data_IF_631962329344
#
_entry.id   IF_631962329344
#
_cell.length_a   1.000
_cell.length_b   1.000
_cell.length_c   1.000
_cell.angle_alpha   90.00
_cell.angle_beta   90.00
_cell.angle_gamma   90.00
#
_symmetry.space_group_name_H-M   'P 1'
#
loop_
_entity.id
_entity.type
_entity.pdbx_description
1 polymer ?
#
# COMPACT_ATOMS: atom_id res chain seq x y z
N UNK A 1 24.78 26.95 -40.88
CA UNK A 1 24.73 27.41 -39.20
C UNK A 1 22.95 27.94 -39.56
N UNK A 2 22.14 28.51 -40.40
CA UNK A 2 21.35 28.58 -40.44
C UNK A 2 20.48 27.57 -40.27
N UNK A 3 20.78 26.61 -41.56
CA UNK A 3 20.05 25.17 -41.41
C UNK A 3 19.98 24.41 -40.39
N UNK A 4 21.11 24.19 -39.46
CA UNK A 4 21.06 23.68 -38.12
C UNK A 4 20.30 24.28 -36.93
N UNK A 5 20.28 25.54 -36.93
CA UNK A 5 19.17 26.69 -36.15
C UNK A 5 17.82 25.92 -36.17
N UNK A 6 17.27 26.14 -38.11
CA UNK A 6 15.84 25.56 -37.88
C UNK A 6 15.80 24.06 -37.51
N UNK A 7 16.60 23.35 -37.69
CA UNK A 7 16.37 22.08 -37.06
C UNK A 7 16.41 21.80 -36.01
N UNK A 8 17.34 22.69 -35.21
CA UNK A 8 17.10 22.62 -33.59
C UNK A 8 16.08 23.06 -33.29
N UNK A 9 15.66 24.00 -33.97
CA UNK A 9 14.13 24.99 -33.50
C UNK A 9 12.71 23.77 -33.49
N UNK A 10 12.77 22.95 -34.48
CA UNK A 10 12.00 21.81 -34.98
C UNK A 10 11.88 20.68 -34.43
N UNK A 11 13.31 20.30 -33.68
CA UNK A 11 13.78 19.02 -32.15
C UNK A 11 13.08 19.98 -30.93
N UNK A 12 13.34 21.03 -30.71
CA UNK A 12 13.08 21.58 -29.58
C UNK A 12 10.93 21.95 -29.49
N UNK A 13 10.66 22.36 -30.68
CA UNK A 13 9.09 22.21 -30.68
C UNK A 13 8.70 20.78 -30.48
N UNK A 14 9.27 19.82 -30.87
CA UNK A 14 8.73 18.20 -30.64
C UNK A 14 9.04 17.96 -29.19
N UNK A 15 10.10 18.39 -28.41
CA UNK A 15 10.45 17.98 -27.01
C UNK A 15 9.75 18.49 -26.13
N UNK A 16 8.94 20.05 -26.53
CA UNK A 16 7.97 20.82 -25.54
C UNK A 16 7.00 20.09 -26.02
N UNK A 17 6.50 19.91 -26.93
CA UNK A 17 5.08 18.94 -27.18
C UNK A 17 4.44 17.42 -26.98
N UNK A 18 5.97 16.80 -26.78
CA UNK A 18 6.70 15.46 -25.64
C UNK A 18 5.99 16.17 -24.06
N UNK A 19 6.93 16.86 -23.64
CA UNK A 19 6.90 17.18 -22.27
C UNK A 19 5.23 17.84 -21.62
N UNK A 20 4.98 18.49 -23.06
CA UNK A 20 3.33 18.93 -22.49
C UNK A 20 2.20 17.69 -22.63
N UNK A 21 2.15 16.90 -23.71
CA UNK A 21 1.60 15.39 -23.50
C UNK A 21 1.80 15.03 -22.30
N UNK A 22 2.83 14.53 -22.13
CA UNK A 22 3.43 14.37 -20.32
C UNK A 22 2.61 14.71 -19.50
N UNK A 23 2.19 16.09 -19.73
CA UNK A 23 1.59 16.57 -17.88
C UNK A 23 0.16 16.81 -18.59
N UNK A 24 -0.53 16.31 -19.61
CA UNK A 24 -1.53 15.84 -19.56
C UNK A 24 -1.99 14.51 -19.12
N UNK A 25 -1.55 13.67 -19.59
CA UNK A 25 -1.56 12.39 -18.98
C UNK A 25 -0.84 11.97 -17.43
N UNK A 26 -0.34 12.63 -16.69
CA UNK A 26 0.00 12.80 -15.42
C UNK A 26 -1.77 13.81 -14.71
N UNK A 27 -1.92 14.14 -15.13
CA UNK A 27 -3.34 15.32 -14.71
C UNK A 27 -4.77 14.00 -15.37
N UNK A 28 -4.71 13.59 -16.27
CA UNK A 28 -5.47 12.43 -16.15
C UNK A 28 -5.22 11.69 -15.43
N UNK A 29 -4.07 10.95 -15.16
CA UNK A 29 -3.95 9.88 -13.85
C UNK A 29 -4.10 9.80 -12.67
N UNK A 30 -4.36 11.32 -12.31
CA UNK A 30 -4.49 12.40 -10.69
C UNK A 30 -6.16 12.14 -10.80
N UNK A 31 -6.94 12.79 -11.88
CA UNK A 31 -8.16 13.03 -11.86
C UNK A 31 -8.74 11.23 -11.57
N UNK A 32 -8.10 10.66 -12.63
CA UNK A 32 -8.47 9.15 -12.04
C UNK A 32 -8.24 8.36 -10.62
N UNK A 33 -7.30 8.71 -10.16
CA UNK A 33 -6.97 8.27 -8.95
C UNK A 33 -8.05 8.82 -8.07
N UNK A 34 -8.16 9.65 -8.01
CA UNK A 34 -9.51 10.42 -7.09
C UNK A 34 -10.20 9.97 -6.81
N UNK A 35 -10.92 9.62 -8.68
CA UNK A 35 -12.12 9.05 -8.80
C UNK A 35 -12.32 7.68 -7.94
N UNK A 36 -11.07 6.74 -8.34
CA UNK A 36 -10.97 5.27 -7.68
C UNK A 36 -10.84 5.86 -6.50
N UNK A 37 -10.77 6.79 -5.45
CA UNK A 37 -10.10 6.51 -4.11
C UNK A 37 -12.12 7.59 -3.80
N UNK A 38 -12.30 7.62 -4.07
CA UNK A 38 -14.23 8.02 -4.01
C UNK A 38 -15.03 6.83 -3.53
N UNK A 39 -14.56 5.88 -4.87
CA UNK A 39 -15.49 5.09 -4.88
C UNK A 39 -14.78 3.66 -3.37
N UNK A 40 -13.83 3.85 -3.21
CA UNK A 40 -13.54 3.34 -1.90
C UNK A 40 -14.09 3.42 -0.73
N UNK A 41 -14.24 4.74 -0.90
CA UNK A 41 -15.04 4.97 0.38
C UNK A 41 -16.44 4.81 0.93
N UNK A 42 -16.73 4.04 2.53
CA UNK A 42 -17.83 4.09 2.72
C UNK A 42 -19.12 4.18 2.10
N UNK A 43 -19.06 5.51 2.27
CA UNK A 43 -20.30 6.33 1.72
C UNK A 43 -20.70 6.27 0.15
N UNK A 44 -19.73 5.68 -0.31
CA UNK A 44 -19.90 5.20 -1.97
C UNK A 44 -20.88 4.17 -1.95
N UNK A 45 -20.92 3.40 -1.23
CA UNK A 45 -22.23 2.34 -1.32
C UNK A 45 -23.35 2.78 -1.24
N UNK A 46 -23.73 3.89 -0.78
CA UNK A 46 -25.02 4.16 -0.29
C UNK A 46 -25.54 5.34 -1.41
N UNK A 47 -24.25 5.52 -2.62
CA UNK A 47 -24.52 7.07 -3.17
C UNK A 47 -25.62 6.44 -3.90
N UNK A 48 -26.54 7.46 -5.08
CA UNK A 48 -27.32 7.64 -5.53
C UNK A 48 -26.76 6.54 -7.04
N UNK A 49 -27.53 5.91 -7.59
CA UNK A 49 -27.02 4.89 -8.96
C UNK A 49 -26.78 5.85 -9.75
N UNK A 50 -27.60 7.11 -9.80
CA UNK A 50 -27.24 7.85 -11.28
C UNK A 50 -25.46 9.07 -10.82
N UNK A 51 -25.45 9.00 -9.46
CA UNK A 51 -23.82 9.30 -9.24
C UNK A 51 -22.96 8.36 -9.77
N UNK A 52 -23.37 7.16 -9.66
CA UNK A 52 -22.33 5.77 -9.73
C UNK A 52 -21.92 5.70 -11.10
N UNK A 53 -22.91 5.88 -11.88
CA UNK A 53 -23.55 5.74 -13.70
C UNK A 53 -22.18 7.12 -13.80
N UNK A 54 -22.20 8.26 -13.29
CA UNK A 54 -21.56 9.19 -13.62
C UNK A 54 -20.34 9.18 -13.46
N UNK A 55 -20.02 8.58 -12.49
CA UNK A 55 -18.58 8.64 -12.06
C UNK A 55 -17.85 7.34 -13.28
N UNK A 56 -18.29 6.07 -13.30
CA UNK A 56 -18.02 5.04 -13.96
C UNK A 56 -18.08 5.65 -15.83
N UNK A 57 -19.24 6.40 -15.83
CA UNK A 57 -18.96 7.08 -16.95
C UNK A 57 -17.52 7.97 -17.21
N UNK A 58 -17.60 8.66 -16.28
CA UNK A 58 -16.43 9.59 -16.15
C UNK A 58 -14.87 8.96 -16.24
N UNK A 59 -14.47 7.89 -15.25
CA UNK A 59 -13.08 6.93 -15.62
C UNK A 59 -13.11 6.36 -16.83
N UNK A 60 -14.11 5.82 -17.58
CA UNK A 60 -14.41 5.44 -18.79
C UNK A 60 -13.70 6.27 -20.03
N UNK A 61 -14.25 8.06 -19.57
CA UNK A 61 -13.99 8.70 -20.90
C UNK A 61 -12.45 8.88 -20.40
N UNK A 62 -11.84 9.45 -19.02
CA UNK A 62 -10.64 9.03 -18.77
C UNK A 62 -9.61 8.49 -19.13
N UNK A 63 -10.03 7.04 -19.09
CA UNK A 63 -9.15 5.76 -19.92
C UNK A 63 -9.12 5.99 -20.91
N UNK A 64 -10.03 5.97 -21.50
CA UNK A 64 -10.38 6.47 -22.98
C UNK A 64 -9.31 7.66 -23.79
N UNK A 65 -9.63 9.12 -23.06
CA UNK A 65 -8.15 10.15 -23.03
C UNK A 65 -7.28 10.10 -23.03
N UNK A 66 -6.71 8.99 -21.53
CA UNK A 66 -5.50 8.54 -21.27
C UNK A 66 -4.59 7.40 -22.70
N UNK A 67 -5.74 6.26 -23.11
CA UNK A 67 -4.77 5.83 -24.23
C UNK A 67 -4.73 6.68 -25.83
N UNK A 68 -5.28 7.87 -25.83
CA UNK A 68 -5.44 8.89 -26.57
C UNK A 68 -4.22 9.30 -26.76
N UNK A 69 -4.08 10.23 -25.63
CA UNK A 69 -2.65 10.60 -24.61
C UNK A 69 -1.27 9.81 -24.95
N UNK A 70 -1.41 8.53 -24.93
CA UNK A 70 -0.34 7.46 -24.69
C UNK A 70 0.02 7.48 -26.18
N UNK A 71 -1.14 7.59 -27.31
CA UNK A 71 -0.70 7.24 -28.80
C UNK A 71 -0.09 8.36 -29.24
N UNK A 72 -0.64 9.69 -29.03
CA UNK A 72 0.14 10.57 -29.29
C UNK A 72 1.58 10.69 -28.54
N UNK A 73 1.51 10.56 -27.73
CA UNK A 73 3.23 10.40 -27.05
C UNK A 73 3.87 9.59 -28.11
N UNK A 74 3.53 7.97 -28.18
CA UNK A 74 4.17 7.62 -29.27
C UNK A 74 4.34 7.99 -30.68
N UNK A 75 3.48 8.58 -31.08
CA UNK A 75 3.86 9.24 -32.52
C UNK A 75 4.71 10.58 -32.64
N UNK A 76 4.51 11.05 -31.47
CA UNK A 76 5.25 12.65 -31.20
C UNK A 76 6.85 11.86 -30.82
N UNK A 77 7.42 10.40 -30.85
CA UNK A 77 8.34 10.27 -30.05
C UNK A 77 8.98 9.36 -31.27
N UNK A 78 8.30 8.97 -32.51
CA UNK A 78 8.53 8.33 -33.62
C UNK A 78 9.13 9.39 -34.37
N UNK A 79 8.47 10.88 -34.72
CA UNK A 79 8.17 12.39 -35.86
C UNK A 79 10.02 12.68 -34.51
N UNK A 80 10.34 12.62 -33.73
CA UNK A 80 11.43 13.23 -33.03
C UNK A 80 12.51 12.64 -33.33
N UNK A 81 12.14 10.99 -33.25
CA UNK A 81 13.46 10.04 -33.90
C UNK A 81 13.84 10.47 -35.34
N UNK A 82 12.64 10.82 -36.26
CA UNK A 82 12.88 11.08 -37.23
C UNK A 82 13.84 12.40 -37.73
N UNK A 83 13.45 13.69 -37.31
CA UNK A 83 13.89 14.37 -37.30
C UNK A 83 15.49 14.78 -36.30
N UNK A 84 15.87 13.91 -35.42
CA UNK A 84 17.22 13.64 -34.68
C UNK A 84 17.94 12.77 -35.78
N UNK A 85 17.24 11.81 -36.84
CA UNK A 85 18.53 10.90 -37.53
C UNK A 85 18.63 12.21 -38.83
N UNK A 86 17.64 12.99 -39.05
CA UNK A 86 18.08 14.18 -40.41
C UNK A 86 18.98 15.06 -40.22
N UNK A 87 18.72 15.64 -38.48
CA UNK A 87 19.79 16.37 -37.65
C UNK A 87 21.16 15.75 -37.90
N UNK A 88 21.61 14.20 -37.82
CA UNK A 88 22.66 13.46 -37.37
C UNK A 88 22.89 13.67 -39.32
N UNK A 89 22.36 13.03 -40.14
CA UNK A 89 22.94 13.24 -41.46
C UNK A 89 23.44 14.53 -41.77
N UNK A 90 22.77 15.76 -41.97
CA UNK A 90 22.91 16.78 -41.70
C UNK A 90 24.29 17.77 -41.40
N UNK A 91 24.61 16.92 -39.95
CA UNK A 91 25.90 17.51 -39.05
C UNK A 91 26.55 16.37 -39.77
N UNK A 92 26.82 15.38 -40.42
CA UNK A 92 27.67 14.21 -40.91
C UNK A 92 28.31 14.96 -41.72
N UNK A 93 27.51 15.48 -42.99
CA UNK A 93 27.87 16.27 -44.09
C UNK A 93 28.73 17.81 -43.88
N UNK A 94 28.35 18.52 -42.96
CA UNK A 94 28.76 19.22 -42.50
C UNK A 94 30.06 18.60 -41.96
N UNK A 95 30.71 17.70 -40.88
CA UNK A 95 31.70 17.54 -40.67
C UNK A 95 32.48 17.12 -41.65
N UNK A 96 32.62 16.45 -42.52
CA UNK A 96 33.04 16.46 -43.43
C UNK A 96 34.12 17.61 -44.02
N UNK A 97 33.51 18.82 -43.68
CA UNK A 97 33.96 20.22 -43.59
C UNK A 97 35.08 21.09 -42.66
N UNK A 98 34.84 20.29 -41.48
CA UNK A 98 34.70 20.98 -39.88
C UNK A 98 35.84 19.86 -38.89
N UNK A 99 36.68 18.60 -39.67
CA UNK A 99 36.95 18.11 -38.64
C UNK A 99 37.99 18.45 -38.05
N UNK A 100 38.63 19.00 -37.82
CA UNK A 100 39.39 20.01 -37.27
C UNK A 100 39.14 20.69 -35.63
N UNK A 101 37.97 20.88 -35.89
CA UNK A 101 37.62 21.78 -34.88
C UNK A 101 36.95 20.81 -33.81
N UNK A 102 36.59 19.67 -34.07
CA UNK A 102 35.03 18.78 -33.48
C UNK A 102 35.76 18.00 -32.23
N UNK A 103 37.00 18.14 -31.98
CA UNK A 103 37.55 16.96 -30.81
C UNK A 103 36.87 17.03 -29.71
N UNK A 104 36.98 18.53 -28.77
CA UNK A 104 36.72 19.22 -28.19
C UNK A 104 35.30 19.01 -27.97
N UNK A 105 34.15 19.35 -28.83
CA UNK A 105 32.96 20.01 -29.30
C UNK A 105 31.73 17.83 -29.01
N UNK A 106 32.79 17.14 -29.88
CA UNK A 106 32.44 15.63 -29.53
C UNK A 106 32.70 15.14 -27.99
N UNK A 107 33.54 15.73 -27.40
CA UNK A 107 33.97 15.45 -25.99
C UNK A 107 33.13 15.73 -24.94
N UNK A 108 32.36 17.34 -25.36
CA UNK A 108 31.36 18.07 -24.39
C UNK A 108 29.92 17.25 -24.69
N UNK A 109 29.88 16.47 -26.11
CA UNK A 109 28.44 16.56 -26.27
C UNK A 109 27.91 15.06 -26.16
N UNK A 110 29.33 14.41 -25.56
CA UNK A 110 29.54 13.27 -24.94
C UNK A 110 29.34 12.76 -23.04
N UNK A 111 29.80 14.13 -22.42
CA UNK A 111 29.44 14.14 -21.27
C UNK A 111 28.53 14.78 -20.95
N UNK A 112 27.78 15.32 -21.35
CA UNK A 112 26.46 15.66 -21.78
C UNK A 112 25.35 14.67 -21.22
N UNK A 113 25.73 13.68 -22.02
CA UNK A 113 24.55 12.89 -22.95
C UNK A 113 25.02 11.85 -21.56
N UNK A 114 26.15 11.73 -21.19
CA UNK A 114 26.35 10.90 -20.22
C UNK A 114 25.70 11.12 -18.86
N UNK A 115 25.78 12.87 -18.69
CA UNK A 115 24.90 13.30 -17.54
C UNK A 115 23.50 13.08 -17.83
N UNK A 116 22.67 13.64 -18.66
CA UNK A 116 21.35 13.36 -19.26
C UNK A 116 20.89 11.94 -19.19
N UNK A 117 21.54 10.92 -19.97
CA UNK A 117 21.58 9.58 -19.47
C UNK A 117 21.42 9.30 -17.39
N UNK A 118 22.77 9.83 -16.94
CA UNK A 118 22.60 9.53 -15.02
C UNK A 118 21.50 9.90 -14.70
N UNK A 119 21.44 11.32 -14.95
CA UNK A 119 20.02 12.06 -14.55
C UNK A 119 18.33 11.36 -15.09
N UNK A 120 18.13 11.04 -15.64
CA UNK A 120 17.22 9.91 -16.35
C UNK A 120 17.18 8.94 -15.47
N UNK A 121 18.22 8.06 -15.30
CA UNK A 121 18.18 7.08 -14.72
C UNK A 121 17.70 7.11 -13.33
N UNK A 122 18.66 8.35 -12.76
CA UNK A 122 17.78 8.62 -11.13
C UNK A 122 16.79 9.17 -11.35
N UNK A 123 15.92 9.97 -12.14
CA UNK A 123 14.38 10.61 -12.05
C UNK A 123 13.22 9.22 -12.28
N UNK A 124 13.55 8.20 -12.92
CA UNK A 124 13.11 6.61 -12.99
C UNK A 124 13.22 6.26 -11.70
N UNK A 125 14.27 6.20 -10.84
CA UNK A 125 14.77 5.50 -9.81
C UNK A 125 14.15 6.04 -8.77
N UNK A 126 14.05 7.26 -8.32
CA UNK A 126 13.35 8.30 -7.47
C UNK A 126 11.78 8.20 -8.09
N UNK A 127 11.39 8.16 -9.02
CA UNK A 127 9.58 7.78 -9.17
C UNK A 127 8.88 6.33 -9.12
N UNK A 128 10.06 5.65 -9.11
CA UNK A 128 9.80 3.86 -8.91
C UNK A 128 9.76 3.86 -6.90
N UNK A 129 10.42 4.51 -6.70
CA UNK A 129 10.96 4.35 -4.93
C UNK A 129 9.71 5.56 -4.46
N UNK A 130 9.20 6.40 -5.16
CA UNK A 130 7.99 7.30 -4.92
C UNK A 130 6.86 6.45 -4.60
N UNK A 131 6.90 5.93 -5.61
CA UNK A 131 5.41 4.91 -5.98
C UNK A 131 5.47 3.96 -4.76
N UNK A 132 6.55 3.15 -4.11
CA UNK A 132 6.65 2.04 -3.52
C UNK A 132 5.93 2.74 -2.35
N UNK A 133 6.63 3.84 -1.83
CA UNK A 133 6.50 4.66 -0.69
C UNK A 133 5.12 5.30 -0.67
N UNK A 134 4.32 5.57 -2.02
CA UNK A 134 2.82 5.60 -1.26
C UNK A 134 2.48 4.58 -1.78
N UNK A 135 2.22 3.24 -1.81
CA UNK A 135 1.77 1.97 -2.41
C UNK A 135 1.98 1.51 -0.43
N UNK A 136 3.02 1.42 0.23
CA UNK A 136 3.36 1.22 1.53
C UNK A 136 2.55 2.43 2.56
N UNK A 137 2.46 3.18 2.57
CA UNK A 137 1.70 4.14 3.51
C UNK A 137 0.21 3.83 2.77
N UNK A 138 -0.34 3.91 1.71
CA UNK A 138 -2.23 3.11 1.42
C UNK A 138 -1.72 1.81 2.15
N UNK A 139 -1.21 1.04 2.48
CA UNK A 139 -1.43 -0.35 2.40
C UNK A 139 -1.44 0.07 4.35
N UNK A 140 -0.81 0.94 4.58
CA UNK A 140 -0.94 1.05 5.97
C UNK A 140 -2.02 1.80 6.60
N UNK A 141 -2.50 2.50 5.58
CA UNK A 141 -3.66 3.23 6.04
C UNK A 141 -4.87 2.11 5.66
N UNK A 142 -5.07 1.57 4.99
CA UNK A 142 -6.12 0.41 4.70
C UNK A 142 -6.19 -0.37 6.03
N UNK A 143 -5.04 -1.06 6.23
CA UNK A 143 -5.28 -1.71 7.89
C UNK A 143 -5.63 -1.07 8.61
N UNK A 144 -5.18 -0.02 9.36
CA UNK A 144 -5.78 1.33 9.79
C UNK A 144 -7.36 1.40 10.26
N UNK A 145 -7.74 1.57 8.85
CA UNK A 145 -9.26 1.76 8.27
C UNK A 145 -10.18 0.54 8.90
N UNK A 146 -9.54 -0.68 8.29
CA UNK A 146 -9.90 -1.75 8.58
C UNK A 146 -10.07 -1.82 10.00
N UNK A 147 -9.41 -2.00 10.57
CA UNK A 147 -9.67 -2.12 12.41
C UNK A 147 -10.51 -1.18 12.89
N UNK A 148 -10.55 -0.16 12.63
CA UNK A 148 -11.36 1.00 13.08
C UNK A 148 -12.21 0.64 12.68
N UNK A 149 -12.98 0.28 12.00
CA UNK A 149 -13.96 -0.22 11.01
C UNK A 149 -14.76 -1.47 11.85
N UNK A 150 -13.67 -2.55 12.23
CA UNK A 150 -14.19 -3.86 13.13
C UNK A 150 -14.14 -3.25 14.52
N UNK A 151 -13.90 -2.31 15.52
CA UNK A 151 -13.76 -1.80 16.40
C UNK A 151 -15.05 -0.96 16.54
N UNK A 152 -15.70 -0.12 16.04
CA UNK A 152 -17.05 0.55 15.71
C UNK A 152 -18.09 -0.82 15.14
N UNK A 153 -18.29 -1.68 14.94
CA UNK A 153 -19.14 -2.74 14.86
C UNK A 153 -18.84 -3.69 15.98
N UNK A 154 -18.03 -4.04 16.77
CA UNK A 154 -17.72 -4.61 18.16
C UNK A 154 -18.48 -3.65 19.06
N UNK A 155 -18.22 -2.10 18.82
CA UNK A 155 -18.42 -1.69 20.09
C UNK A 155 -20.34 -1.58 19.60
N UNK A 156 -20.31 -1.33 18.63
CA UNK A 156 -22.25 -1.60 17.99
C UNK A 156 -22.65 -2.54 18.92
N UNK A 157 -21.82 -3.76 18.44
CA UNK A 157 -22.74 -5.34 18.91
C UNK A 157 -22.49 -5.54 20.07
N UNK A 158 -21.54 -4.91 21.23
CA UNK A 158 -21.95 -4.58 22.50
C UNK A 158 -23.16 -4.05 23.07
N UNK A 159 -23.11 -2.86 22.35
CA UNK A 159 -24.28 -1.24 22.94
C UNK A 159 -25.34 -2.35 22.81
N UNK A 160 -25.83 -3.22 21.38
CA UNK A 160 -27.46 -3.84 20.95
C UNK A 160 -27.44 -5.25 21.93
N UNK A 161 -26.69 -5.55 22.36
CA UNK A 161 -26.84 -6.71 23.44
C UNK A 161 -26.70 -5.98 24.91
N UNK A 162 -26.28 -5.17 25.01
CA UNK A 162 -26.64 -4.54 26.31
C UNK A 162 -28.13 -3.88 26.49
N UNK A 163 -28.74 -3.50 25.47
CA UNK A 163 -29.79 -2.86 25.21
C UNK A 163 -30.69 -4.39 25.01
N UNK A 164 -30.17 -4.84 24.59
CA UNK A 164 -31.47 -5.99 24.43
C UNK A 164 -31.63 -6.86 25.74
N UNK A 165 -30.17 -7.08 26.47
CA UNK A 165 -30.07 -7.41 28.03
C UNK A 165 -30.91 -6.77 28.91
N UNK A 166 -30.94 -5.42 28.80
CA UNK A 166 -31.73 -4.39 29.74
C UNK A 166 -33.16 -4.64 28.97
N UNK A 167 -33.53 -4.59 28.23
CA UNK A 167 -34.94 -4.96 27.43
C UNK A 167 -35.82 -6.18 28.10
N UNK A 168 -34.70 -6.96 27.82
CA UNK A 168 -34.98 -8.62 28.46
C UNK A 168 -35.22 -8.56 29.73
N UNK A 169 -34.21 -7.80 30.88
CA UNK A 169 -34.64 -7.51 32.03
C UNK A 169 -35.92 -6.67 32.86
N UNK A 170 -36.78 -6.07 31.61
CA UNK A 170 -37.93 -5.40 31.94
C UNK A 170 -38.66 -5.87 31.93
N UNK A 171 -38.72 -7.37 30.80
CA UNK A 171 -40.02 -7.69 30.39
C UNK A 171 -39.99 -9.26 31.31
N UNK A 172 -39.20 -9.37 32.01
CA UNK A 172 -39.25 -10.45 33.15
C UNK A 172 -39.53 -10.18 34.50
N UNK A 173 -40.26 -9.27 34.78
CA UNK A 173 -40.94 -8.91 36.09
C UNK A 173 -40.43 -9.34 37.31
N UNK A 174 -39.29 -10.03 37.25
CA UNK A 174 -39.08 -10.64 39.27
C UNK A 174 -37.60 -10.13 39.49
N UNK A 175 -37.71 -8.97 40.44
CA UNK A 175 -36.45 -9.17 41.45
C UNK A 175 -35.58 -10.40 41.31
N UNK A 176 -34.67 -10.62 40.88
CA UNK A 176 -33.98 -11.30 41.40
C UNK A 176 -32.68 -9.90 41.68
N UNK A 177 -31.94 -10.71 43.08
CA UNK A 177 -31.12 -10.02 43.31
C UNK A 177 -29.50 -10.48 42.49
N UNK A 178 -29.22 -8.89 42.27
CA UNK A 178 -27.74 -9.20 41.54
C UNK A 178 -26.75 -10.11 41.04
N UNK A 179 -27.48 -10.90 40.30
CA UNK A 179 -26.14 -11.69 39.82
C UNK A 179 -25.59 -10.70 38.80
N UNK A 180 -24.28 -10.12 39.20
CA UNK A 180 -23.51 -9.09 38.42
C UNK A 180 -23.56 -9.59 36.78
N UNK A 181 -23.55 -9.10 36.17
CA UNK A 181 -23.23 -9.24 34.97
C UNK A 181 -22.32 -9.53 34.30
N UNK A 182 -21.28 -10.54 33.73
CA UNK A 182 -20.21 -10.76 33.55
C UNK A 182 -19.11 -9.41 32.89
N UNK A 183 -18.65 -9.38 34.24
CA UNK A 183 -17.36 -7.93 33.89
C UNK A 183 -17.22 -8.36 32.40
N UNK A 184 -16.68 -7.43 31.40
CA UNK A 184 -15.68 -7.89 30.44
C UNK A 184 -14.18 -8.29 30.94
N UNK A 185 -13.88 -9.28 30.70
CA UNK A 185 -13.16 -10.27 31.05
C UNK A 185 -12.25 -9.26 30.91
N UNK A 186 -11.26 -8.03 32.09
CA UNK A 186 -10.12 -8.06 32.35
C UNK A 186 -9.06 -8.46 31.51
N UNK A 187 -8.77 -8.30 29.65
CA UNK A 187 -7.85 -8.72 29.59
C UNK A 187 -6.47 -8.21 30.47
N UNK A 188 -6.08 -9.43 30.92
CA UNK A 188 -4.48 -8.41 31.71
C UNK A 188 -3.37 -8.35 30.72
N UNK A 189 -3.50 -6.62 30.56
CA UNK A 189 -2.86 -6.38 29.87
C UNK A 189 -0.83 -6.44 30.26
N UNK A 190 -0.85 -6.74 31.46
CA UNK A 190 0.45 -6.72 32.12
C UNK A 190 0.25 -8.43 33.01
N UNK A 191 0.95 -9.34 32.49
CA UNK A 191 0.97 -10.74 33.47
C UNK A 191 0.44 -11.67 32.92
N UNK A 192 -0.06 -12.13 31.39
CA UNK A 192 -0.23 -12.90 31.00
C UNK A 192 1.39 -13.61 30.71
N UNK A 193 1.02 -14.95 30.14
CA UNK A 193 2.18 -15.45 29.42
C UNK A 193 2.55 -15.14 28.25
N UNK A 194 3.76 -14.58 28.15
CA UNK A 194 4.52 -14.16 26.93
C UNK A 194 4.37 -15.08 25.98
N UNK A 195 4.03 -15.35 24.74
CA UNK A 195 4.41 -16.00 23.54
C UNK A 195 4.06 -15.73 22.51
N UNK A 196 5.61 -16.28 21.80
CA UNK A 196 5.52 -15.99 20.06
C UNK A 196 4.52 -16.49 19.39
N UNK A 197 4.08 -16.14 18.18
CA UNK A 197 3.09 -16.46 17.49
C UNK A 197 3.68 -17.39 16.11
N UNK A 198 4.83 -17.60 16.12
CA UNK A 198 5.85 -18.82 15.55
C UNK A 198 7.47 -18.78 16.49
N UNK A 199 8.13 -20.05 16.22
CA UNK A 199 9.05 -20.30 16.54
C UNK A 199 9.94 -19.49 16.18
N UNK A 200 9.73 -18.94 15.25
CA UNK A 200 11.10 -18.14 14.11
C UNK A 200 11.93 -16.91 14.84
N UNK A 201 12.96 -16.65 14.30
CA UNK A 201 13.73 -15.57 14.64
C UNK A 201 13.17 -14.13 14.24
N UNK A 202 13.08 -13.16 15.29
CA UNK A 202 12.66 -11.62 14.85
C UNK A 202 14.12 -10.85 13.84
N UNK A 203 13.31 -10.54 12.96
CA UNK A 203 13.72 -10.29 11.56
C UNK A 203 13.42 -8.89 11.51
N UNK A 204 12.67 -7.84 12.37
CA UNK A 204 12.41 -6.48 12.45
C UNK A 204 11.87 -6.39 13.53
N UNK A 205 11.66 -5.18 14.30
CA UNK A 205 10.94 -4.81 15.54
C UNK A 205 10.40 -3.65 15.53
N UNK A 206 9.28 -3.68 16.28
CA UNK A 206 8.48 -2.31 16.45
C UNK A 206 9.06 -1.41 16.40
N UNK A 207 8.93 0.05 15.76
CA UNK A 207 9.94 1.14 16.10
C UNK A 207 11.02 1.15 15.36
N UNK A 208 11.31 -0.18 15.01
CA UNK A 208 12.82 -0.12 14.43
C UNK A 208 12.92 0.59 13.30
N UNK A 209 13.53 1.57 12.63
CA UNK A 209 13.90 2.23 11.55
C UNK A 209 13.92 1.05 10.06
N UNK A 210 13.36 1.15 8.84
CA UNK A 210 13.21 0.83 8.01
C UNK A 210 13.84 1.72 6.78
N UNK A 211 14.44 1.26 5.81
CA UNK A 211 15.15 2.43 4.56
C UNK A 211 14.30 1.95 3.67
N UNK A 212 13.11 2.32 3.13
CA UNK A 212 12.76 2.07 1.87
C UNK A 212 12.63 2.89 0.96
N UNK A 213 13.79 2.64 -0.25
CA UNK A 213 13.85 3.85 -1.04
C UNK A 213 14.33 5.18 -0.69
N UNK A 214 15.56 4.89 0.26
CA UNK A 214 16.08 6.55 0.56
C UNK A 214 15.19 7.01 2.08
N UNK A 215 14.05 6.83 1.96
CA UNK A 215 13.18 7.26 3.23
C UNK A 215 13.54 6.72 4.22
N UNK A 216 13.53 6.90 5.51
CA UNK A 216 13.73 6.12 6.85
C UNK A 216 12.07 6.31 7.11
N UNK A 217 11.37 4.89 7.87
CA UNK A 217 10.10 4.91 7.91
C UNK A 217 10.39 3.91 9.53
N UNK A 218 9.09 3.93 10.22
CA UNK A 218 9.24 2.49 11.25
C UNK A 218 8.41 1.91 10.75
N UNK A 219 8.93 0.54 11.44
CA UNK A 219 8.05 -0.95 11.18
C UNK A 219 6.96 -0.47 12.85
N UNK A 220 5.39 -0.33 11.91
CA UNK A 220 4.23 -0.74 12.95
C UNK A 220 4.03 -2.17 13.95
N UNK A 221 4.70 -3.37 13.29
CA UNK A 221 4.92 -4.67 13.62
C UNK A 221 6.34 -5.51 14.03
N UNK A 222 5.93 -6.03 14.48
CA UNK A 222 7.21 -7.48 14.59
C UNK A 222 7.00 -8.36 13.30
N UNK A 223 8.28 -8.38 13.20
CA UNK A 223 8.59 -9.61 11.82
C UNK A 223 9.39 -10.53 11.90
N UNK A 224 8.80 -11.70 12.32
CA UNK A 224 9.70 -12.87 12.39
C UNK A 224 10.05 -13.78 11.07
N UNK A 225 10.99 -14.19 10.96
CA UNK A 225 11.32 -15.52 9.94
C UNK A 225 11.06 -16.68 10.57
N UNK A 226 10.20 -17.54 9.21
CA UNK A 226 9.60 -18.72 9.73
C UNK A 226 9.82 -19.60 8.64
N UNK A 227 9.73 -21.01 9.09
CA UNK A 227 9.57 -21.96 7.60
C UNK A 227 8.82 -21.99 6.80
N UNK A 228 7.85 -22.14 5.93
CA UNK A 228 7.35 -22.45 4.79
C UNK A 228 6.07 -23.99 5.48
N UNK A 229 5.03 -23.56 5.87
CA UNK A 229 3.96 -23.93 5.96
C UNK A 229 3.88 -24.16 7.74
N UNK A 230 4.66 -23.40 8.59
CA UNK A 230 4.65 -23.47 10.13
C UNK A 230 3.27 -23.25 10.60
N UNK A 231 2.77 -23.55 11.68
CA UNK A 231 1.78 -22.95 12.11
C UNK A 231 1.55 -22.19 12.85
N UNK A 232 1.18 -20.86 12.72
CA UNK A 232 0.75 -19.27 13.40
C UNK A 232 -0.02 -20.04 14.47
N UNK A 233 0.23 -19.14 15.65
CA UNK A 233 -0.11 -19.42 16.86
C UNK A 233 -1.22 -18.27 17.07
N UNK A 234 -2.16 -18.12 18.30
CA UNK A 234 -2.57 -17.61 18.62
C UNK A 234 -2.03 -16.65 19.80
N UNK A 235 -1.71 -15.61 20.00
CA UNK A 235 -0.45 -14.87 21.42
C UNK A 235 -1.33 -15.05 22.59
N UNK A 236 -2.82 -14.91 22.49
CA UNK A 236 -3.91 -14.55 23.58
C UNK A 236 -4.94 -15.32 23.11
N UNK A 237 -6.11 -15.42 24.17
CA UNK A 237 -7.45 -15.74 23.80
C UNK A 237 -8.24 -14.64 23.02
N UNK A 238 -9.22 -15.18 22.23
CA UNK A 238 -9.47 -13.91 21.58
C UNK A 238 -10.57 -14.62 20.44
N UNK A 239 -10.60 -13.60 19.64
CA UNK A 239 -12.42 -13.99 18.57
C UNK A 239 -11.42 -13.59 17.39
N UNK A 240 -11.99 -14.42 16.04
CA UNK A 240 -11.44 -14.53 14.95
C UNK A 240 -12.27 -12.99 14.80
N UNK A 241 -12.25 -11.59 14.00
CA UNK A 241 -12.60 -10.53 13.49
C UNK A 241 -12.50 -10.53 11.65
N UNK A 242 -11.28 -10.91 11.89
CA UNK A 242 -11.30 -10.67 10.06
C UNK A 242 -10.54 -12.22 9.63
N UNK A 243 -10.84 -12.86 8.66
CA UNK A 243 -9.68 -13.34 7.96
C UNK A 243 -9.71 -13.40 6.75
N UNK A 244 -9.41 -12.55 6.16
CA UNK A 244 -9.33 -12.82 4.10
C UNK A 244 -7.72 -12.23 3.69
N UNK A 245 -7.59 -11.86 2.29
CA UNK A 245 -6.82 -11.27 1.63
C UNK A 245 -6.33 -9.72 1.94
N UNK A 246 -5.72 -9.11 2.26
CA UNK A 246 -4.85 -7.71 2.33
C UNK A 246 -3.84 -7.22 1.51
N UNK A 247 -4.43 -6.24 0.72
CA UNK A 247 -2.96 -6.03 -0.21
C UNK A 247 -2.01 -5.12 0.63
N UNK A 248 -0.46 -5.68 0.87
CA UNK A 248 0.51 -5.47 1.60
C UNK A 248 0.79 -6.46 2.74
N UNK A 249 -0.10 -7.16 3.01
CA UNK A 249 -0.15 -7.97 4.68
C UNK A 249 -0.59 -9.69 4.11
N UNK A 250 -0.84 -9.43 2.78
CA UNK A 250 -1.31 -11.34 1.93
C UNK A 250 -2.44 -11.88 2.42
N UNK A 251 -2.32 -12.90 3.08
CA UNK A 251 -3.62 -13.46 3.68
C UNK A 251 -3.33 -12.98 5.40
N UNK A 252 -4.61 -12.49 6.01
CA UNK A 252 -4.34 -12.12 7.31
C UNK A 252 -5.34 -12.54 7.75
N UNK A 253 -5.46 -12.55 9.27
CA UNK A 253 -6.15 -12.99 10.39
C UNK A 253 -6.02 -11.47 11.18
N UNK A 254 -7.13 -11.61 11.53
CA UNK A 254 -7.33 -10.61 13.27
C UNK A 254 -7.91 -10.84 13.82
N UNK A 255 -7.40 -11.05 15.58
CA UNK A 255 -8.02 -11.36 16.64
C UNK A 255 -8.43 -10.21 17.34
N UNK A 256 -9.30 -10.18 17.84
CA UNK A 256 -10.12 -9.25 18.87
C UNK A 256 -9.99 -10.17 20.61
N UNK A 257 -9.16 -9.34 20.99
CA UNK A 257 -8.91 -9.83 22.83
C UNK A 257 -9.95 -9.00 23.12
N UNK A 258 -10.66 -8.11 23.27
CA UNK A 258 -11.43 -7.12 24.00
C UNK A 258 -10.82 -6.62 24.58
N UNK A 259 -11.08 -5.35 24.88
CA UNK A 259 -10.52 -3.92 25.43
C UNK A 259 -10.25 -2.99 24.66
N UNK A 260 -10.39 -3.24 23.46
CA UNK A 260 -9.66 -2.86 22.25
C UNK A 260 -8.64 -3.06 21.40
N UNK A 261 -8.53 -4.17 22.48
CA UNK A 261 -6.83 -4.88 22.30
C UNK A 261 -7.09 -5.66 20.54
N UNK A 262 -6.21 -5.60 19.45
CA UNK A 262 -6.37 -6.32 18.29
C UNK A 262 -4.85 -7.00 17.98
N UNK A 263 -4.87 -8.02 17.70
CA UNK A 263 -3.61 -8.98 17.45
C UNK A 263 -3.62 -9.14 15.56
N UNK A 264 -3.17 -8.64 14.81
CA UNK A 264 -2.78 -9.20 13.86
C UNK A 264 -1.66 -10.07 12.62
N UNK A 265 -2.03 -10.72 12.01
CA UNK A 265 -1.23 -11.75 11.44
C UNK A 265 -1.07 -11.80 10.02
N UNK A 266 -0.32 -11.38 9.29
CA UNK A 266 -0.37 -11.63 7.53
C UNK A 266 1.10 -12.11 7.24
N UNK A 267 0.86 -12.44 6.17
CA UNK A 267 1.84 -13.20 5.20
C UNK A 267 1.68 -14.72 5.46
N UNK A 268 0.01 -14.90 5.72
CA UNK A 268 0.01 -16.33 5.89
C UNK A 268 -0.59 -17.23 4.52
N UNK A 269 0.06 -18.09 4.60
CA UNK A 269 -0.36 -19.24 3.12
C UNK A 269 -1.42 -19.95 3.40
N UNK A 270 -2.47 -20.03 4.50
CA UNK A 270 -3.85 -20.66 4.45
C UNK A 270 -4.32 -19.97 5.92
N UNK A 271 -5.26 -19.83 6.16
CA UNK A 271 -6.61 -19.58 7.40
C UNK A 271 -6.92 -20.68 7.54
N UNK A 272 -6.63 -21.26 9.14
CA UNK A 272 -7.35 -22.44 9.93
C UNK A 272 -8.56 -21.76 10.65
N UNK A 273 -8.88 -20.89 10.68
CA UNK A 273 -9.77 -20.53 11.23
C UNK A 273 -10.65 -19.25 10.75
N UNK A 274 -12.28 -19.49 10.68
CA UNK A 274 -12.87 -18.36 10.23
C UNK A 274 -13.54 -17.41 10.84
N UNK A 275 -13.95 -16.30 10.52
CA UNK A 275 -14.53 -15.34 11.08
C UNK A 275 -15.44 -15.74 12.07
N UNK A 276 -15.66 -15.48 13.59
CA UNK A 276 -16.21 -15.51 14.34
C UNK A 276 -15.75 -16.89 15.45
N UNK A 277 -14.90 -17.58 14.99
CA UNK A 277 -13.63 -18.39 15.90
C UNK A 277 -13.44 -17.86 17.34
N UNK A 278 -13.55 -18.46 18.32
CA UNK A 278 -12.98 -18.18 19.55
C UNK A 278 -11.67 -19.33 19.50
N UNK A 279 -10.82 -17.92 19.85
CA UNK A 279 -9.36 -19.07 20.15
C UNK A 279 -8.79 -19.00 21.24
N UNK A 280 -7.87 -20.26 21.94
CA UNK A 280 -7.54 -19.22 22.82
C UNK A 280 -5.85 -19.68 22.79
N UNK A 281 -5.31 -18.91 23.34
CA UNK A 281 -3.53 -18.84 23.73
C UNK A 281 -2.69 -20.60 23.26
N UNK A 282 -1.99 -20.16 22.00
CA UNK A 282 -1.45 -21.32 21.83
C UNK A 282 -2.11 -21.81 20.15
N UNK A 283 -3.48 -21.88 20.59
CA UNK A 283 -4.12 -22.28 19.20
C UNK A 283 -3.61 -22.00 17.64
N UNK A 284 -3.67 -22.77 16.88
CA UNK A 284 -3.32 -23.06 15.57
C UNK A 284 -4.01 -22.32 14.95
N UNK A 285 -3.97 -20.89 14.22
CA UNK A 285 -5.22 -19.89 13.36
C UNK A 285 -4.87 -19.74 11.90
N UNK A 286 -3.13 -20.18 11.98
CA UNK A 286 -3.00 -19.91 10.53
C UNK A 286 -1.52 -21.18 9.74
N UNK A 287 -1.41 -20.93 8.58
CA UNK A 287 -0.31 -21.35 8.40
C UNK A 287 0.75 -20.11 7.76
N UNK A 288 2.25 -20.12 8.12
CA UNK A 288 2.85 -18.86 7.61
C UNK A 288 3.40 -19.48 5.73
N UNK A 289 3.07 -18.10 5.77
CA UNK A 289 3.42 -18.03 3.92
C UNK A 289 4.67 -17.26 3.86
N UNK A 290 4.43 -16.50 2.62
CA UNK A 290 5.59 -15.89 1.68
C UNK A 290 4.90 -14.12 1.65
N UNK A 291 5.57 -13.32 1.62
CA UNK A 291 5.43 -11.51 1.77
C UNK A 291 5.97 -11.92 -0.15
N UNK A 292 5.35 -10.40 -0.53
CA UNK A 292 5.32 -10.29 -1.99
C UNK A 292 6.90 -9.93 -2.50
N UNK A 293 7.64 -9.85 -1.90
CA UNK A 293 9.26 -10.36 -2.10
C UNK A 293 9.79 -12.11 -1.86
N UNK A 294 8.50 -12.96 -1.87
CA UNK A 294 8.48 -14.38 -2.22
C UNK A 294 9.72 -14.86 -0.85
N UNK A 295 9.94 -13.89 0.40
CA UNK A 295 10.48 -14.64 1.50
C UNK A 295 9.69 -15.19 2.63
N UNK A 296 9.92 -16.16 3.37
CA UNK A 296 8.91 -16.84 4.21
C UNK A 296 9.30 -16.04 5.58
N UNK A 297 8.28 -14.96 5.83
CA UNK A 297 8.04 -14.41 6.80
C UNK A 297 6.77 -14.50 7.69
N UNK A 298 6.61 -14.27 8.81
CA UNK A 298 5.52 -13.49 9.66
C UNK A 298 5.53 -12.32 10.07
N UNK A 299 4.43 -11.33 9.48
CA UNK A 299 4.47 -10.02 9.99
C UNK A 299 3.41 -10.42 11.61
N UNK A 300 3.16 -9.69 12.64
CA UNK A 300 3.05 -9.78 13.62
C UNK A 300 2.91 -8.01 14.48
N UNK A 301 1.26 -7.49 14.61
CA UNK A 301 0.88 -6.52 15.08
C UNK A 301 0.34 -6.45 15.86
N UNK A 302 0.45 -5.55 17.31
CA UNK A 302 -0.39 -5.24 17.81
C UNK A 302 -1.15 -4.14 18.05
N UNK A 303 -1.94 -3.84 18.25
CA UNK A 303 -2.90 -3.00 17.93
C UNK A 303 -4.03 -2.43 19.43
N UNK A 304 -3.84 -1.09 19.81
CA UNK A 304 -4.75 -0.71 21.30
C UNK A 304 -5.56 0.60 20.68
N UNK A 305 -7.00 0.35 20.57
CA UNK A 305 -7.48 1.74 20.42
C UNK A 305 -7.53 1.94 18.90
N UNK A 306 -6.69 1.21 17.76
CA UNK A 306 -6.88 1.38 16.79
C UNK A 306 -5.08 1.65 16.13
N UNK A 307 -4.57 1.90 17.18
CA UNK A 307 -3.45 2.61 17.05
C UNK A 307 -2.68 1.16 17.09
N UNK A 308 -1.14 1.19 16.36
CA UNK A 308 -0.17 -0.12 17.00
C UNK A 308 0.49 0.54 17.73
N UNK A 309 1.33 -0.70 18.51
CA UNK A 309 1.42 -0.41 19.93
C UNK A 309 2.53 -1.88 20.32
N UNK A 310 3.87 -1.15 20.87
CA UNK A 310 4.74 -2.39 21.12
C UNK A 310 4.28 -3.61 21.82
N UNK A 311 4.53 -5.17 20.74
CA UNK A 311 4.14 -6.07 21.24
C UNK A 311 5.16 -7.16 22.36
N UNK A 312 5.96 -6.07 22.59
CA UNK A 312 6.88 -6.81 23.74
C UNK A 312 6.77 -7.35 24.68
N UNK A 313 5.05 -6.85 25.33
CA UNK A 313 4.41 -7.18 26.78
C UNK A 313 3.95 -8.58 26.53
N UNK A 314 3.79 -8.61 25.16
CA UNK A 314 2.72 -9.86 24.91
C UNK A 314 3.92 -11.14 24.19
N UNK A 315 4.96 -10.84 23.68
CA UNK A 315 5.92 -11.31 23.11
C UNK A 315 6.92 -12.18 24.44
N UNK A 316 7.62 -13.55 23.78
CA UNK A 316 8.86 -13.53 24.25
C UNK A 316 10.26 -13.24 23.27
N UNK A 317 10.47 -11.74 23.30
CA UNK A 317 11.53 -11.75 22.15
C UNK A 317 12.36 -10.91 22.95
#
# INVERSE_FOLDING_TARGET
KRQLKSQEKTVLGLENELSHEQKILEEINRQRLELLTQEQQPQWAASDPNQKARTHMMLSLLAKKSTESIHRLEKNQKELGRALERSKRTSDSLQKTLQEERSEQTRLTKERRERQLTAAKLNRELASQTMTLKRLQNDEKRLGNLVASLQRKEAEAQKAAQRRAAAAAKRSGKQTKTASAPAPKKVLVSGGPRMNPVPGKVVARFGEKRTVSGKTDRWQGTVFSVTRDEGVHAVRDGKVVFADYLRGYGNLIILDHGAGYFTVYGNNATMEKDIGDKVKAGDVISRAGKNEGAVSVLYFELRHNGKPIDPTGWLNI
#
